data_IF_452447804213
#
_entry.id   IF_452447804213
#
_cell.length_a   1.000
_cell.length_b   1.000
_cell.length_c   1.000
_cell.angle_alpha   90.00
_cell.angle_beta   90.00
_cell.angle_gamma   90.00
#
_symmetry.space_group_name_H-M   'P 1'
#
loop_
_entity.id
_entity.type
_entity.pdbx_description
1 polymer ?
#
# COMPACT_ATOMS: atom_id res chain seq x y z
N UNK A 1 72.62 -50.89 21.58
CA UNK A 1 72.16 -50.56 22.74
C UNK A 1 71.54 -49.30 22.76
N UNK A 2 70.46 -48.66 22.86
CA UNK A 2 70.12 -47.19 23.57
C UNK A 2 70.64 -46.39 22.79
N UNK A 3 69.85 -45.23 22.33
CA UNK A 3 69.92 -44.43 21.59
C UNK A 3 68.43 -42.96 21.89
N UNK A 4 68.20 -42.39 22.87
CA UNK A 4 67.51 -41.55 22.74
C UNK A 4 67.50 -40.46 22.13
N UNK A 5 65.97 -40.22 21.82
CA UNK A 5 65.41 -38.69 21.11
C UNK A 5 65.44 -37.90 22.11
N UNK A 6 65.85 -36.56 21.46
CA UNK A 6 65.67 -35.19 22.04
C UNK A 6 65.27 -34.34 20.81
N UNK A 7 64.10 -33.55 20.76
CA UNK A 7 63.18 -33.08 19.78
C UNK A 7 63.86 -31.72 19.86
N UNK A 8 63.78 -30.61 18.40
CA UNK A 8 63.67 -29.29 18.31
C UNK A 8 62.29 -29.17 17.68
N UNK A 9 61.53 -27.99 18.40
CA UNK A 9 60.61 -28.02 18.04
C UNK A 9 60.52 -26.34 17.08
N UNK A 10 59.74 -26.45 15.94
CA UNK A 10 60.00 -25.41 15.01
C UNK A 10 58.56 -24.41 15.00
N UNK A 11 58.02 -23.14 15.71
CA UNK A 11 57.39 -22.73 15.59
C UNK A 11 56.99 -21.60 14.99
N UNK A 12 55.55 -22.17 14.01
CA UNK A 12 55.53 -21.70 12.65
C UNK A 12 54.35 -20.46 13.37
N UNK A 13 54.64 -19.17 13.11
CA UNK A 13 53.23 -18.44 13.22
C UNK A 13 52.59 -18.72 12.00
N UNK A 14 51.20 -18.76 12.36
CA UNK A 14 50.41 -18.76 11.46
C UNK A 14 49.97 -17.29 11.66
N UNK A 15 50.07 -16.53 10.25
CA UNK A 15 49.44 -15.28 10.11
C UNK A 15 47.78 -15.61 10.01
N UNK A 16 47.30 -15.33 10.89
CA UNK A 16 45.67 -15.06 10.88
C UNK A 16 45.06 -14.30 10.13
N UNK A 17 44.72 -14.42 8.78
CA UNK A 17 44.25 -13.40 8.37
C UNK A 17 42.66 -12.84 8.30
N UNK A 18 42.93 -12.10 9.30
CA UNK A 18 41.47 -11.15 9.82
C UNK A 18 40.66 -10.62 8.26
N UNK A 19 39.50 -11.72 8.36
CA UNK A 19 38.57 -11.23 7.28
C UNK A 19 37.83 -10.49 7.94
N UNK A 20 37.50 -8.91 8.06
CA UNK A 20 36.89 -8.24 8.81
C UNK A 20 35.31 -7.99 8.14
N UNK A 21 34.37 -8.53 9.14
CA UNK A 21 32.78 -8.15 8.56
C UNK A 21 32.55 -7.31 7.86
N UNK A 22 32.08 -7.49 6.90
CA UNK A 22 31.80 -6.71 6.07
C UNK A 22 30.25 -5.68 6.55
N UNK A 23 30.31 -5.14 7.39
CA UNK A 23 29.13 -4.26 8.10
C UNK A 23 28.33 -4.00 7.09
N UNK A 24 27.44 -5.33 6.80
CA UNK A 24 26.01 -4.79 6.35
C UNK A 24 25.26 -3.69 6.78
N UNK A 25 25.00 -2.82 6.22
CA UNK A 25 24.03 -1.56 6.00
C UNK A 25 22.26 -2.48 6.78
N UNK A 26 22.22 -1.33 7.83
CA UNK A 26 21.00 -2.15 8.90
C UNK A 26 19.60 -2.34 7.64
N UNK A 27 19.10 -2.90 8.34
CA UNK A 27 17.25 -3.34 7.94
C UNK A 27 16.62 -2.05 8.35
N UNK A 28 16.10 -1.24 7.53
CA UNK A 28 15.12 -0.05 7.08
C UNK A 28 13.51 -0.53 8.18
N UNK A 29 13.73 0.32 9.07
CA UNK A 29 12.05 -0.09 10.16
C UNK A 29 11.30 1.33 10.04
N UNK A 30 9.87 0.90 10.67
CA UNK A 30 8.86 1.66 10.52
C UNK A 30 8.33 1.07 9.60
N UNK A 31 6.88 1.95 9.29
CA UNK A 31 6.13 1.62 8.54
C UNK A 31 6.37 2.19 7.52
N UNK A 32 5.40 1.77 6.01
CA UNK A 32 5.86 2.10 4.93
C UNK A 32 4.90 3.10 4.59
N UNK A 33 4.20 3.43 5.19
CA UNK A 33 3.14 4.85 4.99
C UNK A 33 3.65 6.12 5.97
N UNK A 34 4.82 5.93 6.80
CA UNK A 34 5.04 6.68 7.61
C UNK A 34 6.75 7.20 6.62
N UNK A 35 6.57 8.61 6.79
CA UNK A 35 7.74 9.57 5.76
C UNK A 35 8.39 10.29 6.78
N UNK A 36 9.60 9.82 6.82
CA UNK A 36 10.71 11.12 7.79
C UNK A 36 10.48 12.42 6.44
N UNK A 37 10.92 13.25 6.68
CA UNK A 37 10.94 14.40 6.13
C UNK A 37 12.01 14.97 6.50
N UNK A 38 12.78 15.51 5.75
CA UNK A 38 14.26 16.32 6.23
C UNK A 38 14.65 17.31 5.48
N UNK A 39 14.53 18.52 5.81
CA UNK A 39 14.16 20.08 4.84
C UNK A 39 15.35 20.97 6.13
N UNK A 40 15.96 22.00 5.73
CA UNK A 40 16.12 23.25 6.34
C UNK A 40 14.73 23.83 6.92
N UNK A 41 15.13 24.59 8.47
CA UNK A 41 13.72 24.44 9.31
C UNK A 41 13.11 26.20 8.44
N UNK A 42 14.27 27.00 7.54
CA UNK A 42 13.27 28.27 7.50
C UNK A 42 12.79 27.67 6.25
N UNK A 43 13.02 27.00 5.04
CA UNK A 43 12.59 26.21 4.17
C UNK A 43 11.13 25.24 4.82
N UNK A 44 11.13 24.95 5.43
CA UNK A 44 10.29 24.27 6.18
C UNK A 44 8.70 24.44 6.86
N UNK A 45 9.34 26.30 7.61
CA UNK A 45 8.34 26.84 8.02
C UNK A 45 7.89 27.66 6.44
N UNK A 46 8.20 27.78 5.87
CA UNK A 46 7.26 28.24 4.43
C UNK A 46 6.72 27.17 3.48
N UNK A 47 6.69 25.75 3.97
CA UNK A 47 6.20 24.84 2.92
C UNK A 47 5.85 23.27 3.50
N UNK A 48 5.99 23.66 5.00
CA UNK A 48 5.55 22.39 5.59
C UNK A 48 4.36 22.08 5.48
N UNK A 49 3.27 23.17 5.97
CA UNK A 49 1.87 23.24 5.66
C UNK A 49 1.13 21.88 4.29
N UNK A 50 1.71 23.06 3.47
CA UNK A 50 1.82 22.22 1.84
C UNK A 50 2.29 20.69 2.00
N UNK A 51 3.29 20.44 2.12
CA UNK A 51 3.57 19.48 2.30
C UNK A 51 2.94 18.26 2.70
N UNK A 52 2.78 18.56 4.06
CA UNK A 52 1.36 17.63 4.89
C UNK A 52 0.37 17.54 4.26
N UNK A 53 -0.31 18.68 3.72
CA UNK A 53 -1.58 19.03 3.21
C UNK A 53 -1.34 17.75 1.99
N UNK A 54 -0.36 17.96 1.18
CA UNK A 54 -0.79 16.94 0.26
C UNK A 54 -0.09 15.45 0.66
N UNK A 55 0.47 15.35 1.24
CA UNK A 55 1.01 14.57 1.77
C UNK A 55 -0.05 12.93 2.74
N UNK A 56 -0.45 14.30 3.54
CA UNK A 56 -1.19 13.56 4.75
C UNK A 56 -2.69 13.36 4.74
N UNK A 57 -2.67 13.25 2.96
CA UNK A 57 -3.91 12.91 2.79
C UNK A 57 -5.13 11.96 3.25
N UNK A 58 -6.43 11.96 3.34
CA UNK A 58 -7.11 11.42 4.30
C UNK A 58 -7.85 10.38 3.26
N UNK A 59 -8.30 9.02 4.06
CA UNK A 59 -9.18 8.36 3.91
C UNK A 59 -9.91 8.00 4.54
N UNK A 60 -11.60 7.54 4.01
CA UNK A 60 -12.31 7.05 5.38
C UNK A 60 -12.32 5.69 5.55
N UNK A 61 -12.20 5.49 6.55
CA UNK A 61 -12.07 3.79 6.89
C UNK A 61 -13.46 3.51 7.53
N UNK A 62 -13.20 3.30 8.80
CA UNK A 62 -14.55 3.55 9.69
C UNK A 62 -14.50 4.93 10.62
N UNK A 63 -13.12 5.53 9.84
CA UNK A 63 -12.82 6.86 10.68
C UNK A 63 -11.78 7.84 9.78
N UNK A 64 -11.84 9.02 9.85
CA UNK A 64 -10.74 9.41 8.95
C UNK A 64 -9.22 9.04 9.41
N UNK A 65 -8.87 8.06 8.06
CA UNK A 65 -7.32 7.40 8.21
C UNK A 65 -6.14 8.36 7.07
N UNK A 66 -5.26 9.16 7.71
CA UNK A 66 -4.04 9.47 6.63
C UNK A 66 -3.38 8.25 6.18
N UNK A 67 -3.17 8.25 4.97
CA UNK A 67 -2.83 7.51 3.94
C UNK A 67 -1.14 7.42 4.22
N UNK A 68 -0.24 8.81 4.35
CA UNK A 68 1.20 8.95 5.09
C UNK A 68 1.21 9.62 6.43
N UNK A 69 2.01 9.58 6.57
CA UNK A 69 2.56 9.99 8.05
C UNK A 69 3.42 10.78 8.34
N UNK A 70 3.79 11.90 8.37
CA UNK A 70 4.96 12.51 7.65
C UNK A 70 5.38 13.54 9.48
N UNK A 71 6.67 13.09 9.59
CA UNK A 71 7.21 13.55 10.47
C UNK A 71 8.42 13.80 10.03
N UNK A 72 8.40 15.38 10.33
CA UNK A 72 9.48 16.44 10.32
C UNK A 72 10.64 16.50 10.88
N UNK A 73 11.59 16.75 10.50
CA UNK A 73 12.85 16.69 11.29
C UNK A 73 13.77 17.86 10.19
N UNK A 74 14.20 19.03 11.13
CA UNK A 74 15.51 20.22 10.58
C UNK A 74 16.72 19.05 10.22
N UNK A 75 17.39 19.92 9.39
CA UNK A 75 18.38 19.90 8.72
C UNK A 75 19.58 20.04 10.46
N UNK A 76 20.35 18.95 10.82
CA UNK A 76 21.35 19.04 11.99
C UNK A 76 20.36 18.37 13.63
N UNK A 77 18.97 18.23 13.43
CA UNK A 77 18.67 17.69 14.61
C UNK A 77 19.24 15.88 14.25
N UNK A 78 19.66 16.32 16.09
CA UNK A 78 20.58 15.10 16.74
C UNK A 78 19.67 13.77 16.04
N UNK A 79 18.31 13.68 15.85
CA UNK A 79 17.11 12.10 15.65
C UNK A 79 17.71 12.06 14.36
N UNK A 80 17.77 12.50 13.36
CA UNK A 80 18.54 11.94 11.79
C UNK A 80 19.30 11.21 11.89
N UNK A 81 20.27 10.61 12.64
CA UNK A 81 21.05 9.49 12.67
C UNK A 81 20.35 7.76 12.48
N UNK A 82 19.32 8.37 13.79
CA UNK A 82 18.33 7.07 13.65
C UNK A 82 17.16 7.21 13.07
N UNK A 83 16.68 8.49 12.69
CA UNK A 83 15.21 8.27 11.54
C UNK A 83 15.60 8.40 10.22
N UNK A 84 17.15 8.49 9.57
CA UNK A 84 17.24 8.45 8.61
C UNK A 84 17.43 7.01 7.73
N UNK A 85 17.15 5.82 8.59
CA UNK A 85 17.16 4.67 8.68
C UNK A 85 15.81 3.98 8.20
N UNK A 86 14.76 4.99 8.54
CA UNK A 86 13.22 4.89 7.63
C UNK A 86 13.06 4.06 6.64
N UNK A 87 11.48 2.97 6.64
CA UNK A 87 11.66 2.69 5.39
C UNK A 87 11.43 3.58 3.99
N UNK A 88 10.82 4.92 4.12
CA UNK A 88 10.02 5.70 3.85
C UNK A 88 11.10 7.19 4.08
N UNK A 89 11.92 7.90 3.75
CA UNK A 89 12.60 9.67 3.49
C UNK A 89 12.39 9.98 2.42
N UNK A 90 11.92 11.07 2.58
CA UNK A 90 11.90 12.31 1.73
C UNK A 90 13.43 13.33 1.86
N UNK A 91 13.47 13.98 1.75
CA UNK A 91 14.46 15.33 1.80
C UNK A 91 14.24 16.38 0.50
N UNK A 92 13.99 17.40 1.30
CA UNK A 92 14.16 18.90 0.43
C UNK A 92 15.16 19.63 0.54
N UNK A 93 15.95 19.59 -0.33
CA UNK A 93 17.04 20.21 -0.51
C UNK A 93 17.97 21.03 -2.02
N UNK A 94 19.14 21.27 -2.53
CA UNK A 94 19.87 21.40 -3.07
C UNK A 94 21.22 20.61 -3.15
N UNK A 95 21.63 20.22 -4.24
CA UNK A 95 23.16 19.48 -4.49
C UNK A 95 24.20 19.68 -3.14
N UNK A 96 23.94 20.61 -3.05
CA UNK A 96 25.17 20.78 -1.24
C UNK A 96 24.45 20.49 0.25
N UNK A 97 23.16 19.95 -0.24
CA UNK A 97 22.59 19.31 0.79
C UNK A 97 23.62 17.94 0.87
N UNK A 98 23.48 17.51 2.18
CA UNK A 98 24.56 16.17 2.64
C UNK A 98 24.03 14.77 1.91
N UNK A 99 22.63 15.19 2.96
CA UNK A 99 21.43 13.83 2.30
C UNK A 99 20.92 13.49 0.88
N UNK A 100 20.71 14.82 0.44
CA UNK A 100 20.68 15.09 -0.71
C UNK A 100 22.02 14.20 -1.85
N UNK A 101 23.03 14.79 -1.32
CA UNK A 101 24.72 14.11 -2.01
C UNK A 101 24.09 12.58 -2.04
N UNK A 102 23.79 11.88 -0.90
CA UNK A 102 23.99 10.85 -0.86
C UNK A 102 22.81 9.95 -1.33
N UNK A 103 21.84 10.73 -1.90
CA UNK A 103 20.68 9.77 -2.37
C UNK A 103 21.05 10.03 -4.29
N UNK A 104 21.94 11.28 -4.33
CA UNK A 104 21.82 11.21 -5.78
C UNK A 104 23.46 10.52 -5.92
N UNK A 105 24.10 9.65 -5.17
CA UNK A 105 25.28 8.81 -5.24
C UNK A 105 24.73 7.77 -5.70
N UNK A 106 23.69 7.32 -4.98
CA UNK A 106 23.03 5.86 -4.50
C UNK A 106 22.20 5.37 -6.13
N UNK A 107 21.63 7.09 -6.24
CA UNK A 107 21.04 6.64 -7.87
C UNK A 107 21.23 5.70 -9.14
N UNK A 108 20.87 5.34 -9.18
CA UNK A 108 21.22 4.03 -10.57
C UNK A 108 20.75 5.78 -11.86
N UNK A 109 20.30 6.69 -11.80
CA UNK A 109 20.30 7.20 -12.96
C UNK A 109 21.71 8.91 -12.32
N UNK A 110 21.84 9.41 -13.71
CA UNK A 110 22.61 10.37 -13.69
C UNK A 110 21.59 11.68 -12.85
N UNK A 111 22.50 12.55 -12.04
CA UNK A 111 21.63 12.96 -11.19
C UNK A 111 21.35 14.66 -12.59
N UNK A 112 19.70 14.76 -12.31
CA UNK A 112 19.14 15.66 -13.15
C UNK A 112 19.47 17.37 -12.65
N UNK A 113 18.75 18.07 -13.89
CA UNK A 113 18.73 19.13 -13.58
C UNK A 113 17.62 19.88 -12.18
N UNK A 114 18.19 20.55 -11.09
CA UNK A 114 16.82 21.32 -10.19
C UNK A 114 15.90 21.81 -11.31
N UNK A 115 14.30 22.13 -10.83
CA UNK A 115 14.02 21.22 -10.01
C UNK A 115 13.61 19.97 -10.43
N UNK A 116 14.08 19.37 -9.65
CA UNK A 116 13.31 17.56 -9.99
C UNK A 116 13.33 16.49 -8.84
N UNK A 117 12.67 15.13 -9.27
CA UNK A 117 12.67 14.64 -8.21
C UNK A 117 13.77 13.36 -8.23
N UNK A 118 14.10 12.70 -7.70
CA UNK A 118 15.36 12.01 -7.74
C UNK A 118 15.18 10.38 -6.23
N UNK A 119 15.00 9.43 -6.84
CA UNK A 119 14.53 8.25 -6.02
C UNK A 119 15.74 7.55 -5.71
N UNK A 120 16.42 6.80 -4.95
CA UNK A 120 17.36 5.61 -4.66
C UNK A 120 17.07 4.83 -3.54
N UNK A 121 17.16 3.18 -3.73
CA UNK A 121 17.19 2.56 -2.81
C UNK A 121 18.34 2.15 -1.95
N UNK A 122 18.33 1.51 -0.46
CA UNK A 122 19.02 1.31 0.17
C UNK A 122 20.47 2.48 0.67
N UNK A 123 20.05 3.80 0.69
CA UNK A 123 21.09 4.46 0.97
C UNK A 123 21.48 4.39 2.26
N UNK A 124 21.10 3.93 3.00
CA UNK A 124 21.56 4.42 4.64
C UNK A 124 20.80 3.17 5.29
N UNK A 125 19.33 1.88 4.60
CA UNK A 125 19.42 1.00 4.94
C UNK A 125 18.83 -0.03 4.26
N UNK A 126 18.62 -1.12 4.12
CA UNK A 126 18.80 -2.51 3.56
C UNK A 126 16.81 -2.27 3.53
N UNK A 127 16.47 -2.30 1.86
CA UNK A 127 14.64 -2.25 2.03
C UNK A 127 14.32 -0.90 2.12
N UNK A 128 15.17 0.02 1.85
CA UNK A 128 14.96 1.66 2.18
C UNK A 128 14.47 2.13 1.17
N UNK A 129 13.15 3.61 0.60
CA UNK A 129 13.11 4.03 -0.21
C UNK A 129 13.81 5.69 0.61
N UNK A 130 14.36 6.05 -0.06
CA UNK A 130 15.28 7.63 -0.37
C UNK A 130 14.43 8.40 -1.02
N UNK A 131 13.98 9.59 -1.27
CA UNK A 131 13.44 10.47 -2.20
C UNK A 131 14.02 11.66 -2.28
N UNK A 132 14.69 12.31 -2.99
CA UNK A 132 15.34 13.91 -2.83
C UNK A 132 14.48 14.76 -3.83
N UNK A 133 13.46 15.87 -3.13
CA UNK A 133 13.40 17.22 -3.70
C UNK A 133 14.28 17.90 -4.02
N UNK A 134 15.03 17.77 -5.28
CA UNK A 134 16.23 18.06 -5.89
C UNK A 134 16.16 19.96 -6.40
N UNK A 135 16.32 20.97 -5.35
CA UNK A 135 15.91 21.97 -5.45
C UNK A 135 17.00 22.94 -5.89
N UNK A 136 16.70 23.75 -6.87
CA UNK A 136 17.64 25.03 -7.21
C UNK A 136 17.67 26.08 -5.73
N UNK A 137 18.99 26.77 -6.05
CA UNK A 137 19.24 28.02 -5.30
C UNK A 137 18.64 28.72 -4.72
N UNK A 138 17.99 29.38 -6.04
CA UNK A 138 16.59 30.27 -5.13
C UNK A 138 15.17 29.80 -5.85
N UNK A 139 14.23 29.99 -5.57
CA UNK A 139 12.86 29.58 -5.71
C UNK A 139 12.44 28.49 -5.08
N UNK A 140 13.33 28.19 -4.09
CA UNK A 140 12.74 26.85 -3.35
C UNK A 140 12.07 26.07 -2.61
N UNK A 141 10.85 27.73 -2.66
CA UNK A 141 9.69 26.92 -2.12
C UNK A 141 8.35 26.94 -2.94
N UNK A 142 8.52 27.86 -4.41
CA UNK A 142 7.66 27.17 -5.73
C UNK A 142 8.35 26.20 -6.12
N UNK A 143 9.36 25.97 -6.43
CA UNK A 143 9.92 24.42 -6.56
C UNK A 143 9.83 23.29 -6.15
N UNK A 144 9.49 23.49 -4.71
CA UNK A 144 8.68 22.64 -3.53
C UNK A 144 7.17 22.00 -4.25
N UNK A 145 6.59 23.68 -3.84
CA UNK A 145 5.57 23.14 -4.21
C UNK A 145 4.95 22.51 -5.44
N UNK A 146 5.27 23.22 -7.04
CA UNK A 146 5.32 22.55 -8.10
C UNK A 146 5.69 20.71 -8.14
N UNK A 147 6.42 20.30 -7.16
CA UNK A 147 6.53 19.04 -7.84
C UNK A 147 6.16 18.06 -6.07
N UNK A 148 5.33 18.68 -5.71
CA UNK A 148 3.71 18.07 -4.43
C UNK A 148 3.45 16.80 -5.10
N UNK A 149 2.23 17.40 -6.15
CA UNK A 149 1.68 16.28 -6.94
C UNK A 149 2.49 15.27 -7.41
N UNK A 150 3.82 15.24 -8.09
CA UNK A 150 4.21 14.42 -8.63
C UNK A 150 4.87 13.25 -7.65
N UNK A 151 5.72 14.45 -6.55
CA UNK A 151 5.90 13.17 -5.37
C UNK A 151 4.57 12.63 -4.70
N UNK A 152 3.97 12.76 -4.70
CA UNK A 152 2.91 11.97 -3.76
C UNK A 152 2.46 11.15 -4.80
N UNK A 153 2.44 11.08 -6.01
CA UNK A 153 1.67 10.16 -7.60
C UNK A 153 3.36 9.14 -6.97
N UNK A 154 4.35 9.22 -7.04
CA UNK A 154 5.49 8.41 -6.94
C UNK A 154 5.10 7.54 -5.81
N UNK A 155 5.16 8.42 -4.42
CA UNK A 155 4.93 7.41 -3.19
C UNK A 155 4.08 6.79 -3.43
N UNK A 156 2.80 6.90 -3.51
CA UNK A 156 1.24 6.13 -3.49
C UNK A 156 1.50 5.08 -4.75
N UNK A 157 1.89 5.43 -5.65
CA UNK A 157 2.77 4.04 -6.53
C UNK A 157 3.87 3.22 -6.10
N UNK A 158 4.56 3.78 -4.94
CA UNK A 158 5.31 2.58 -4.70
C UNK A 158 4.85 1.66 -3.43
N UNK A 159 4.13 2.65 -2.31
CA UNK A 159 3.04 2.43 -2.06
C UNK A 159 2.07 0.93 -2.22
N UNK A 160 1.52 1.23 -3.29
CA UNK A 160 1.06 0.13 -3.86
C UNK A 160 1.90 -1.09 -4.36
N UNK A 161 2.69 -0.74 -5.16
CA UNK A 161 3.52 -2.30 -5.59
C UNK A 161 4.32 -2.78 -3.91
N UNK A 162 4.55 -2.23 -2.97
CA UNK A 162 4.68 -3.20 -1.74
C UNK A 162 3.30 -3.56 -1.19
N UNK A 163 1.85 -3.01 -1.35
CA UNK A 163 0.85 -3.65 -0.83
C UNK A 163 0.93 -5.02 -1.47
N UNK A 164 1.32 -4.80 -2.81
CA UNK A 164 0.72 -6.09 -4.11
C UNK A 164 1.88 -7.11 -3.85
N UNK A 165 3.02 -6.59 -3.43
CA UNK A 165 4.42 -7.68 -3.16
C UNK A 165 4.08 -8.34 -1.69
N UNK A 166 3.81 -7.46 -1.09
CA UNK A 166 3.03 -8.82 0.39
C UNK A 166 2.15 -9.08 0.07
N UNK A 167 0.47 -8.56 -0.42
CA UNK A 167 -0.31 -9.23 -0.94
C UNK A 167 -0.56 -10.64 -1.77
N UNK A 168 0.55 -10.78 -2.53
CA UNK A 168 0.31 -11.76 -3.38
C UNK A 168 2.04 -12.63 -2.87
N UNK A 169 2.55 -12.72 -1.73
CA UNK A 169 3.30 -13.59 -1.17
C UNK A 169 2.63 -14.96 -1.47
N UNK A 170 1.72 -15.47 -1.22
CA UNK A 170 0.92 -16.65 -2.23
C UNK A 170 0.98 -16.95 -3.17
N UNK A 171 1.24 -16.42 -3.79
CA UNK A 171 1.25 -16.19 -5.32
C UNK A 171 -0.49 -15.82 -6.01
N UNK A 172 -0.25 -15.35 -7.04
CA UNK A 172 -2.09 -15.53 -7.83
C UNK A 172 -2.52 -16.63 -8.21
N UNK A 173 -3.69 -17.03 -7.59
CA UNK A 173 -4.09 -17.90 -7.83
C UNK A 173 -4.93 -17.79 -9.44
N UNK A 174 -3.63 -18.46 -10.55
CA UNK A 174 -4.53 -18.24 -12.13
C UNK A 174 -5.32 -19.29 -12.06
N UNK A 175 -5.17 -20.58 -11.44
CA UNK A 175 -6.25 -21.12 -12.06
C UNK A 175 -7.67 -21.02 -11.52
N UNK A 176 -8.14 -20.18 -10.23
CA UNK A 176 -9.24 -20.12 -9.82
C UNK A 176 -9.32 -18.78 -11.19
N UNK A 177 -8.88 -17.95 -11.37
CA UNK A 177 -9.27 -16.68 -12.16
C UNK A 177 -9.82 -17.18 -13.47
N UNK A 178 -9.26 -18.46 -13.99
CA UNK A 178 -9.10 -19.15 -15.46
C UNK A 178 -10.71 -19.23 -14.88
N UNK A 179 -11.29 -20.36 -14.00
CA UNK A 179 -12.52 -21.33 -13.35
C UNK A 179 -13.40 -20.26 -13.51
N UNK A 180 -13.33 -19.02 -12.63
CA UNK A 180 -13.83 -17.71 -13.05
C UNK A 180 -14.67 -17.63 -14.82
N UNK A 181 -13.76 -17.62 -15.69
CA UNK A 181 -14.26 -16.67 -16.79
C UNK A 181 -14.66 -17.75 -17.75
N UNK A 182 -16.06 -19.11 -16.86
CA UNK A 182 -16.94 -19.92 -17.51
C UNK A 182 -17.86 -19.37 -17.18
N UNK A 183 -17.98 -18.39 -15.98
CA UNK A 183 -18.84 -17.47 -15.82
C UNK A 183 -18.88 -15.94 -16.11
N UNK A 184 -18.12 -15.98 -16.71
CA UNK A 184 -18.25 -14.40 -17.73
C UNK A 184 -17.09 -13.23 -16.63
N UNK A 185 -16.55 -13.62 -15.92
CA UNK A 185 -15.70 -12.22 -15.63
C UNK A 185 -14.51 -13.36 -15.01
N UNK A 186 -13.42 -12.01 -14.38
CA UNK A 186 -12.17 -12.66 -13.84
C UNK A 186 -11.30 -11.64 -12.53
N UNK A 187 -11.21 -12.12 -11.78
CA UNK A 187 -10.64 -11.49 -10.60
C UNK A 187 -9.23 -11.89 -10.44
N UNK A 188 -8.20 -11.32 -9.93
CA UNK A 188 -7.01 -12.07 -9.80
C UNK A 188 -6.81 -11.61 -8.16
N UNK A 189 -6.77 -12.91 -7.44
CA UNK A 189 -7.10 -13.15 -6.39
C UNK A 189 -5.68 -13.65 -5.95
N UNK A 190 -5.15 -13.52 -4.32
CA UNK A 190 -3.74 -14.43 -3.64
C UNK A 190 -4.52 -15.84 -3.41
N UNK A 191 -3.39 -16.51 -3.67
CA UNK A 191 -3.89 -18.18 -3.19
C UNK A 191 -4.76 -18.27 -1.89
N UNK A 192 -4.31 -17.54 -0.98
CA UNK A 192 -4.46 -17.50 0.68
C UNK A 192 -6.18 -17.24 0.35
N UNK A 193 -7.02 -16.81 -0.69
CA UNK A 193 -8.39 -16.80 -0.47
C UNK A 193 -9.05 -17.72 -0.29
N UNK A 194 -10.13 -18.05 0.47
CA UNK A 194 -10.70 -19.29 0.89
C UNK A 194 -12.27 -18.74 -0.11
N UNK A 195 -12.19 -19.90 -1.21
CA UNK A 195 -14.01 -19.33 -1.70
C UNK A 195 -15.29 -20.59 -1.86
N UNK A 196 -16.44 -19.93 -1.66
CA UNK A 196 -17.35 -20.84 -2.42
C UNK A 196 -18.34 -20.27 -3.24
N UNK A 197 -19.10 -21.17 -4.32
CA UNK A 197 -19.75 -20.61 -5.15
C UNK A 197 -21.49 -21.32 -5.06
N UNK A 198 -22.44 -20.97 -4.98
CA UNK A 198 -23.85 -21.20 -4.78
C UNK A 198 -24.46 -20.25 -5.85
N UNK A 199 -25.08 -20.98 -6.83
CA UNK A 199 -25.55 -20.95 -8.25
C UNK A 199 -24.81 -19.44 -9.16
N UNK A 200 -25.45 -18.15 -8.74
CA UNK A 200 -24.23 -17.30 -9.32
C UNK A 200 -23.92 -16.32 -8.52
N UNK A 201 -23.55 -16.92 -6.78
CA UNK A 201 -23.28 -16.24 -5.59
C UNK A 201 -22.16 -16.71 -5.44
N UNK A 202 -20.75 -16.06 -5.82
CA UNK A 202 -19.19 -15.74 -5.42
C UNK A 202 -18.86 -15.40 -4.27
N UNK A 203 -18.15 -16.31 -3.19
CA UNK A 203 -17.52 -15.96 -2.11
C UNK A 203 -16.18 -15.80 -2.11
N UNK A 204 -15.52 -14.66 -1.16
CA UNK A 204 -14.16 -15.46 -1.32
C UNK A 204 -13.57 -14.44 0.10
N UNK A 205 -13.01 -14.95 0.94
CA UNK A 205 -12.18 -14.59 2.30
C UNK A 205 -11.04 -15.21 2.24
N UNK A 206 -10.68 -14.08 2.58
CA UNK A 206 -9.06 -14.09 3.52
C UNK A 206 -9.07 -13.72 5.23
N UNK A 207 -9.04 -14.56 5.85
CA UNK A 207 -9.45 -14.85 7.39
C UNK A 207 -8.07 -14.48 8.03
N UNK A 208 -7.07 -14.77 7.14
CA UNK A 208 -5.62 -15.06 7.66
C UNK A 208 -5.28 -13.64 8.71
N UNK A 209 -4.74 -13.92 9.84
CA UNK A 209 -4.07 -12.77 10.56
C UNK A 209 -2.74 -12.16 10.33
N UNK A 210 -2.46 -11.29 10.51
CA UNK A 210 -1.27 -10.53 10.27
C UNK A 210 -0.79 -10.13 11.22
N UNK A 211 0.33 -10.19 12.23
CA UNK A 211 0.91 -10.33 13.39
C UNK A 211 -0.60 -10.47 14.41
N UNK A 212 -0.57 -9.43 15.61
CA UNK A 212 -1.40 -9.61 16.56
C UNK A 212 -2.74 -9.28 15.93
N UNK A 213 -3.45 -8.61 14.83
CA UNK A 213 -4.47 -7.93 14.60
C UNK A 213 -5.11 -9.36 13.68
N UNK A 214 -6.40 -9.36 14.24
CA UNK A 214 -7.52 -10.54 13.72
C UNK A 214 -8.01 -9.72 11.96
N UNK A 215 -7.63 -10.51 10.68
CA UNK A 215 -8.23 -10.05 9.83
C UNK A 215 -9.58 -11.16 8.80
N UNK A 216 -10.31 -9.99 8.92
CA UNK A 216 -11.27 -10.94 7.51
C UNK A 216 -11.62 -9.73 6.04
N UNK A 217 -10.68 -9.75 5.07
CA UNK A 217 -10.75 -9.56 3.86
C UNK A 217 -12.16 -10.16 3.08
N UNK A 218 -13.21 -9.96 2.78
CA UNK A 218 -14.02 -10.27 2.07
C UNK A 218 -14.65 -10.22 1.00
N UNK A 219 -14.94 -10.34 0.01
CA UNK A 219 -15.40 -10.14 -1.61
C UNK A 219 -16.75 -11.18 -2.06
N UNK A 220 -17.54 -10.53 -1.91
CA UNK A 220 -19.03 -11.23 -2.62
C UNK A 220 -19.49 -10.81 -3.94
N UNK A 221 -19.23 -11.54 -4.96
CA UNK A 221 -19.91 -11.30 -6.25
C UNK A 221 -21.29 -11.89 -6.91
N UNK A 222 -21.76 -11.24 -7.25
CA UNK A 222 -23.21 -11.72 -8.20
C UNK A 222 -23.67 -10.84 -9.56
N UNK A 223 -24.39 -10.95 -9.75
CA UNK A 223 -24.92 -10.30 -11.13
C UNK A 223 -26.18 -9.89 -11.46
N UNK A 224 -26.65 -8.94 -12.12
CA UNK A 224 -28.23 -8.88 -13.14
C UNK A 224 -27.87 -8.69 -14.11
N UNK A 225 -29.15 -9.04 -14.79
CA UNK A 225 -29.66 -9.38 -15.99
C UNK A 225 -29.56 -7.95 -16.72
N UNK A 226 -29.25 -7.32 -17.62
CA UNK A 226 -29.33 -5.56 -17.89
C UNK A 226 -28.10 -5.31 -17.54
N UNK A 227 -28.09 -4.52 -18.55
CA UNK A 227 -26.64 -3.15 -18.33
C UNK A 227 -26.94 -1.80 -17.98
N UNK A 228 -28.58 -1.28 -17.62
CA UNK A 228 -28.82 0.06 -17.59
C UNK A 228 -27.76 0.37 -16.11
N UNK A 229 -27.96 1.87 -16.56
CA UNK A 229 -27.38 2.67 -15.40
C UNK A 229 -27.77 2.28 -13.98
N UNK A 230 -26.69 2.21 -13.22
CA UNK A 230 -26.44 2.39 -11.87
C UNK A 230 -27.10 3.23 -11.19
N UNK A 231 -27.58 3.97 -10.16
CA UNK A 231 -27.71 5.18 -9.47
C UNK A 231 -27.29 4.83 -7.97
N UNK A 232 -26.69 5.81 -7.77
CA UNK A 232 -26.57 5.57 -6.04
C UNK A 232 -27.08 5.31 -5.00
N UNK A 233 -28.28 5.12 -5.13
CA UNK A 233 -29.81 5.08 -4.39
C UNK A 233 -30.05 3.37 -4.73
N UNK A 234 -30.12 3.38 -5.96
CA UNK A 234 -30.07 1.56 -6.44
C UNK A 234 -28.96 0.84 -6.25
N UNK A 235 -27.62 1.15 -5.64
CA UNK A 235 -26.61 0.79 -5.44
C UNK A 235 -26.70 0.48 -3.79
N UNK A 236 -27.31 1.41 -3.14
CA UNK A 236 -27.30 1.82 -1.88
C UNK A 236 -28.33 0.45 -1.42
N UNK A 237 -29.67 0.39 -2.01
CA UNK A 237 -30.76 -0.63 -2.00
C UNK A 237 -30.39 -2.17 -2.49
N UNK A 238 -29.52 -2.12 -3.10
CA UNK A 238 -28.97 -3.66 -3.71
C UNK A 238 -27.95 -4.18 -2.33
N UNK A 239 -27.17 -2.95 -2.29
CA UNK A 239 -26.24 -3.17 -1.09
C UNK A 239 -26.73 -3.79 0.35
N UNK A 240 -27.92 -2.61 0.98
CA UNK A 240 -28.49 -3.09 1.91
C UNK A 240 -29.67 -4.53 2.06
N UNK A 241 -30.24 -5.01 0.54
CA UNK A 241 -30.40 -6.15 0.56
C UNK A 241 -29.83 -7.21 0.85
N UNK A 242 -28.53 -7.12 -0.12
CA UNK A 242 -27.45 -8.25 0.38
C UNK A 242 -26.77 -8.11 1.75
N UNK A 243 -26.84 -7.24 1.93
CA UNK A 243 -26.70 -7.17 3.48
C UNK A 243 -27.37 -7.83 4.66
N UNK A 244 -28.45 -8.08 4.35
CA UNK A 244 -29.42 -8.59 5.13
C UNK A 244 -29.62 -10.33 4.56
N UNK A 245 -29.27 -10.16 3.81
CA UNK A 245 -29.32 -11.53 3.04
C UNK A 245 -28.73 -12.18 3.47
N UNK A 246 -27.10 -11.81 2.53
CA UNK A 246 -25.86 -12.65 2.23
C UNK A 246 -25.07 -12.67 3.12
N UNK A 247 -25.11 -12.23 4.49
CA UNK A 247 -24.38 -12.03 5.68
C UNK A 247 -24.63 -12.10 6.97
N UNK A 248 -24.36 -13.30 7.50
CA UNK A 248 -24.68 -13.84 9.03
C UNK A 248 -23.74 -13.32 10.13
N UNK A 249 -23.62 -12.74 11.34
CA UNK A 249 -24.85 -11.84 10.92
C UNK A 249 -25.14 -10.67 9.88
N UNK A 250 -26.18 -10.58 9.69
CA UNK A 250 -26.80 -9.56 8.96
C UNK A 250 -26.32 -7.72 8.82
N UNK A 251 -25.66 -7.65 8.02
CA UNK A 251 -24.74 -6.08 7.89
C UNK A 251 -25.50 -5.06 7.62
N UNK A 252 -25.58 -3.92 8.83
CA UNK A 252 -26.26 -2.51 8.03
C UNK A 252 -25.44 -1.53 7.81
N UNK A 253 -25.28 -0.56 6.89
CA UNK A 253 -24.93 0.84 6.94
C UNK A 253 -25.07 1.63 7.89
N UNK A 254 -23.96 2.27 8.16
CA UNK A 254 -23.73 3.73 9.13
C UNK A 254 -23.33 4.48 7.74
N UNK A 255 -24.31 5.65 8.07
CA UNK A 255 -24.62 7.28 6.77
C UNK A 255 -23.05 7.58 7.15
N UNK A 256 -22.22 7.65 8.39
CA UNK A 256 -20.83 8.34 8.29
C UNK A 256 -19.83 7.56 7.70
N UNK A 257 -19.33 9.04 6.78
CA UNK A 257 -18.27 8.24 5.75
C UNK A 257 -18.60 8.00 4.26
N UNK A 258 -19.83 7.79 4.25
CA UNK A 258 -20.74 6.62 3.22
C UNK A 258 -20.39 8.23 1.95
N UNK A 259 -20.05 7.34 0.67
CA UNK A 259 -20.11 8.28 -0.19
C UNK A 259 -19.69 7.67 -1.61
N UNK A 260 -20.40 7.79 -2.88
CA UNK A 260 -20.94 7.48 -3.89
C UNK A 260 -20.25 8.07 -5.49
N UNK A 261 -19.31 7.13 -6.23
CA UNK A 261 -19.29 7.96 -7.47
C UNK A 261 -18.79 7.06 -8.82
N UNK A 262 -18.90 7.88 -9.39
CA UNK A 262 -18.48 6.82 -10.91
C UNK A 262 -16.98 6.26 -11.09
N UNK A 263 -16.97 5.10 -11.53
CA UNK A 263 -15.40 5.14 -11.57
C UNK A 263 -15.28 4.00 -12.74
N UNK A 264 -13.90 4.09 -13.17
CA UNK A 264 -13.94 3.04 -14.83
C UNK A 264 -12.43 2.26 -13.51
N UNK A 265 -12.81 0.72 -14.68
CA UNK A 265 -12.37 -0.55 -14.15
C UNK A 265 -11.83 -1.26 -15.71
N UNK A 266 -10.76 -1.32 -15.85
CA UNK A 266 -10.54 -1.97 -17.39
C UNK A 266 -11.11 -1.40 -18.30
N UNK A 267 -11.74 -0.02 -18.75
CA UNK A 267 -11.81 0.26 -19.34
C UNK A 267 -13.53 0.56 -19.30
N UNK A 268 -14.05 -0.09 -18.39
CA UNK A 268 -15.60 -0.33 -18.28
C UNK A 268 -16.10 0.78 -17.25
N UNK A 269 -17.05 0.71 -17.44
CA UNK A 269 -17.63 2.30 -16.34
C UNK A 269 -18.57 1.74 -15.16
N UNK A 270 -18.68 2.03 -14.02
CA UNK A 270 -19.31 1.74 -13.19
C UNK A 270 -20.15 2.82 -11.74
N UNK A 271 -20.34 2.32 -11.02
CA UNK A 271 -20.46 2.94 -9.68
C UNK A 271 -20.00 2.18 -8.66
N UNK A 272 -19.17 3.19 -7.57
CA UNK A 272 -18.68 2.96 -6.40
C UNK A 272 -19.41 3.25 -4.92
N UNK A 273 -20.02 2.51 -4.18
CA UNK A 273 -20.22 3.08 -2.94
C UNK A 273 -19.01 2.48 -1.77
N UNK A 274 -18.95 3.69 -1.01
CA UNK A 274 -18.21 3.24 0.06
C UNK A 274 -19.04 3.66 1.20
N UNK A 275 -18.49 3.13 2.80
CA UNK A 275 -18.74 3.26 3.51
C UNK A 275 -18.50 2.43 4.80
N UNK A 276 -19.14 2.28 6.23
CA UNK A 276 -18.97 1.42 7.13
C UNK A 276 -20.41 0.34 7.21
N UNK A 277 -19.61 -0.93 7.37
CA UNK A 277 -20.88 -1.67 8.16
C UNK A 277 -20.67 -1.87 9.25
N UNK A 278 -21.81 -2.69 10.14
CA UNK A 278 -21.95 -3.03 11.21
C UNK A 278 -22.83 -4.16 10.91
N UNK A 279 -22.27 -5.05 12.07
CA UNK A 279 -23.19 -6.32 12.21
C UNK A 279 -24.54 -6.17 13.13
N UNK A 280 -25.04 -7.05 13.19
CA UNK A 280 -26.54 -7.38 14.28
C UNK A 280 -26.06 -8.18 15.02
N UNK A 281 -24.92 -8.57 15.52
CA UNK A 281 -24.80 -9.18 16.62
C UNK A 281 -24.79 -8.79 17.84
N UNK A 282 -24.67 -9.52 19.22
CA UNK A 282 -25.16 -8.68 20.46
C UNK A 282 -23.56 -7.95 20.95
N UNK A 283 -22.49 -8.42 20.41
CA UNK A 283 -21.02 -7.52 20.34
C UNK A 283 -20.82 -7.23 18.78
N UNK A 284 -21.40 -6.03 18.50
CA UNK A 284 -21.07 -5.44 17.15
C UNK A 284 -19.79 -5.73 16.48
N UNK A 285 -19.91 -6.19 14.87
CA UNK A 285 -18.32 -5.86 14.77
C UNK A 285 -18.81 -4.81 13.68
N UNK A 286 -17.36 -4.07 13.30
CA UNK A 286 -17.82 -2.84 11.83
C UNK A 286 -16.15 -3.02 11.17
N UNK A 287 -16.84 -2.13 10.06
CA UNK A 287 -15.73 -1.78 9.25
C UNK A 287 -15.68 -1.32 7.76
N UNK A 288 -14.50 -1.12 6.87
CA UNK A 288 -14.96 -0.42 6.38
C UNK A 288 -15.65 -1.01 4.56
N UNK A 289 -16.60 -0.73 3.70
CA UNK A 289 -16.44 -1.72 2.71
C UNK A 289 -16.31 -1.03 1.47
N UNK A 290 -16.44 -1.28 0.30
CA UNK A 290 -16.34 -1.15 -1.06
C UNK A 290 -17.33 -1.54 -2.07
N UNK A 291 -18.41 -1.65 -2.49
CA UNK A 291 -19.35 -1.75 -3.41
C UNK A 291 -19.21 -1.26 -4.86
N UNK A 292 -18.99 -2.12 -5.87
CA UNK A 292 -18.74 -1.83 -7.53
C UNK A 292 -19.99 -2.55 -7.59
N UNK A 293 -20.67 -1.45 -8.85
CA UNK A 293 -21.41 -2.34 -10.04
C UNK A 293 -20.71 -2.10 -11.54
N UNK A 294 -20.27 -2.98 -12.17
CA UNK A 294 -19.39 -2.83 -13.10
C UNK A 294 -20.75 -3.36 -14.66
N UNK A 295 -20.37 -2.74 -15.45
CA UNK A 295 -21.60 -3.02 -16.69
C UNK A 295 -20.54 -3.82 -17.29
N UNK A 296 -21.64 -4.90 -17.98
CA UNK A 296 -20.69 -5.80 -18.98
C UNK A 296 -21.56 -5.53 -20.54
N UNK A 297 -21.66 -4.98 -21.09
CA UNK A 297 -22.72 -4.55 -22.37
C UNK A 297 -23.11 -6.17 -23.03
N UNK A 298 -21.98 -6.31 -23.49
CA UNK A 298 -22.00 -7.73 -24.26
C UNK A 298 -22.22 -8.96 -23.67
N UNK A 299 -22.51 -9.24 -22.61
CA UNK A 299 -23.00 -10.31 -21.72
C UNK A 299 -24.70 -10.06 -20.91
N UNK A 300 -25.30 -8.57 -21.70
CA UNK A 300 -25.90 -8.17 -20.83
C UNK A 300 -26.53 -8.61 -19.30
N UNK A 301 -25.27 -8.31 -18.59
CA UNK A 301 -25.33 -7.81 -17.40
C UNK A 301 -24.74 -7.04 -16.81
N UNK A 302 -24.74 -7.16 -15.47
CA UNK A 302 -24.34 -5.78 -14.46
C UNK A 302 -23.90 -6.03 -13.22
N UNK A 303 -22.39 -6.41 -13.28
CA UNK A 303 -21.60 -7.30 -11.96
C UNK A 303 -21.71 -6.74 -11.09
N UNK A 304 -22.45 -6.86 -9.62
CA UNK A 304 -22.30 -6.03 -8.22
C UNK A 304 -20.96 -6.92 -7.45
N UNK A 305 -20.32 -6.55 -7.11
CA UNK A 305 -19.07 -6.82 -6.47
C UNK A 305 -18.76 -6.03 -4.82
N UNK A 306 -18.63 -6.91 -3.54
CA UNK A 306 -18.86 -6.21 -2.83
C UNK A 306 -17.80 -6.23 -1.60
N UNK A 307 -17.17 -5.64 -1.51
CA UNK A 307 -15.97 -6.04 -0.56
C UNK A 307 -16.08 -5.30 0.95
N UNK A 308 -15.72 -6.36 2.03
CA UNK A 308 -15.60 -5.54 3.18
C UNK A 308 -14.62 -6.15 4.46
N UNK A 309 -14.15 -5.44 5.04
CA UNK A 309 -12.94 -5.58 5.85
C UNK A 309 -13.54 -5.46 7.44
N UNK A 310 -13.37 -6.28 7.86
CA UNK A 310 -12.59 -6.33 9.48
C UNK A 310 -11.03 -6.86 10.17
N UNK A 311 -10.86 -5.49 10.78
CA UNK A 311 -9.46 -5.39 11.05
C UNK A 311 -9.48 -3.99 12.31
N UNK A 312 -9.98 -5.02 13.84
CA UNK A 312 -10.34 -4.38 14.85
C UNK A 312 -8.58 -3.84 15.93
N UNK A 313 -8.62 -2.49 15.63
CA UNK A 313 -7.69 -2.11 16.40
C UNK A 313 -6.05 -1.48 16.16
N UNK A 314 -6.04 -1.83 14.36
CA UNK A 314 -5.28 -1.59 13.86
C UNK A 314 -5.73 -0.61 12.59
N UNK A 315 -5.12 0.18 12.14
CA UNK A 315 -5.15 1.08 10.67
C UNK A 315 -5.86 0.16 9.66
N UNK A 316 -6.70 0.92 9.17
CA UNK A 316 -7.81 -0.14 7.82
C UNK A 316 -6.78 0.14 6.64
N UNK A 317 -6.38 1.48 6.46
CA UNK A 317 -5.68 1.85 4.98
C UNK A 317 -5.12 0.73 3.91
N UNK A 318 -4.39 0.17 4.71
CA UNK A 318 -3.58 -1.13 3.84
C UNK A 318 -4.02 -2.08 3.53
N UNK A 319 -5.03 -2.51 4.44
CA UNK A 319 -6.15 -3.98 4.05
C UNK A 319 -7.21 -3.21 2.81
N UNK A 320 -7.58 -1.84 3.18
CA UNK A 320 -8.93 -1.26 2.15
C UNK A 320 -7.99 -1.40 0.98
N UNK A 321 -6.92 -0.98 1.01
CA UNK A 321 -6.42 -0.13 -0.42
C UNK A 321 -5.87 -2.15 -0.85
N UNK A 322 -5.57 -3.07 -0.37
CA UNK A 322 -5.53 -4.24 -0.39
C UNK A 322 -6.96 -4.70 -1.65
N UNK A 323 -8.14 -4.52 -0.97
CA UNK A 323 -9.00 -4.91 -1.56
C UNK A 323 -9.67 -3.70 -2.80
N UNK A 324 -9.22 -2.68 -2.62
CA UNK A 324 -9.33 -1.66 -3.95
C UNK A 324 -8.60 -2.82 -4.75
N UNK A 325 -7.27 -2.59 -4.74
CA UNK A 325 -6.64 -3.44 -6.04
C UNK A 325 -7.25 -4.83 -6.34
N UNK A 326 -7.39 -5.32 -5.56
CA UNK A 326 -8.10 -6.79 -6.01
C UNK A 326 -9.37 -6.02 -7.26
N UNK A 327 -10.30 -5.12 -6.55
CA UNK A 327 -11.52 -5.01 -7.17
C UNK A 327 -11.11 -4.70 -8.38
N UNK A 328 -10.05 -3.90 -8.74
CA UNK A 328 -9.37 -3.14 -10.34
C UNK A 328 -9.18 -3.96 -10.85
N UNK A 329 -8.37 -5.46 -10.21
CA UNK A 329 -8.37 -6.43 -11.14
C UNK A 329 -9.77 -7.29 -11.68
N UNK A 330 -10.88 -6.57 -11.77
CA UNK A 330 -11.89 -7.15 -12.30
C UNK A 330 -12.02 -7.05 -14.05
N UNK A 331 -12.37 -7.98 -14.47
CA UNK A 331 -12.75 -7.78 -15.87
C UNK A 331 -14.13 -8.87 -16.57
N UNK A 332 -14.77 -8.14 -17.40
CA UNK A 332 -15.39 -9.21 -18.39
C UNK A 332 -15.04 -9.86 -19.05
N UNK A 333 -15.07 -11.36 -18.96
CA UNK A 333 -14.80 -12.59 -19.49
C UNK A 333 -15.71 -13.15 -20.43
N UNK A 334 -15.41 -14.00 -21.92
CA UNK A 334 -16.22 -14.55 -22.22
C UNK A 334 -16.26 -13.66 -23.42
N UNK A 335 -16.74 -13.68 -24.98
CA UNK A 335 -17.43 -13.32 -26.06
C UNK A 335 -18.78 -12.71 -25.91
#
# INVERSE_FOLDING_TARGET
MITQRTSLVSVSVLLVASSLPSCKAPQAFGDRNSIIALAESTLWGEVGPDVMKVLEQRVFTTRPERKFEVTYLSVGDTLWEDMRIWQQVVVLGSRENRAVRRILDASPTPAPEPPAIVQAEEVWARNQLATALLLPSEGQAEAVRGLLPELYDLLERRYDEWIIDRMYTTGVNDSLAEALREYGFTLQLPSVYLFSVEDSLFRFGNPYRQGDTDLLRSILLTWRSGSDEVTPESLRAWRQTVGESQYDPPQDMLDEGMGSGPIEVNGLTGLELRGVWQDRADFPAAGPFITRTIACPRQDRTYYIDAWLFAPGTDKYPYLRQLEILLDSFRCAGN
#
